data_IF_711153745210
#
_entry.id   IF_711153745210
#
_cell.length_a   1.000
_cell.length_b   1.000
_cell.length_c   1.000
_cell.angle_alpha   90.00
_cell.angle_beta   90.00
_cell.angle_gamma   90.00
#
_symmetry.space_group_name_H-M   'P 1'
#
loop_
_entity.id
_entity.type
_entity.pdbx_description
1 polymer ?
#
# COMPACT_ATOMS: atom_id res chain seq x y z
N UNK A 1 28.46 44.01 -14.60
CA UNK A 1 27.03 43.63 -13.62
C UNK A 1 26.32 42.19 -13.80
N UNK A 2 27.09 41.12 -12.97
CA UNK A 2 26.95 40.01 -13.18
C UNK A 2 25.59 39.29 -12.51
N UNK A 3 24.99 38.80 -13.41
CA UNK A 3 24.01 37.84 -13.03
C UNK A 3 23.71 37.49 -11.82
N UNK A 4 22.70 37.41 -10.91
CA UNK A 4 22.35 37.14 -9.59
C UNK A 4 20.99 36.43 -9.63
N UNK A 5 20.56 35.53 -10.94
CA UNK A 5 19.06 35.09 -10.82
C UNK A 5 19.46 33.61 -11.14
N UNK A 6 20.40 32.69 -10.79
CA UNK A 6 20.26 31.40 -10.29
C UNK A 6 19.22 31.38 -9.18
N UNK A 7 18.01 31.20 -9.24
CA UNK A 7 16.89 31.34 -8.34
C UNK A 7 16.97 29.88 -7.87
N UNK A 8 15.74 29.73 -6.96
CA UNK A 8 15.47 28.19 -6.34
C UNK A 8 14.73 27.21 -7.43
N UNK A 9 14.95 27.50 -9.12
CA UNK A 9 14.55 26.74 -10.11
C UNK A 9 15.04 25.83 -10.36
N UNK A 10 16.69 25.88 -9.62
CA UNK A 10 17.46 24.67 -9.79
C UNK A 10 17.97 23.56 -9.13
N UNK A 11 16.88 23.88 -7.68
CA UNK A 11 17.15 23.10 -7.28
C UNK A 11 16.28 21.50 -7.14
N UNK A 12 15.41 22.49 -7.74
CA UNK A 12 13.61 21.48 -8.21
C UNK A 12 14.67 19.97 -8.98
N UNK A 13 15.80 20.78 -9.76
CA UNK A 13 15.76 19.65 -11.17
C UNK A 13 16.81 19.06 -10.76
N UNK A 14 17.19 18.76 -9.42
CA UNK A 14 18.38 17.62 -8.93
C UNK A 14 17.47 16.77 -8.09
N UNK A 15 15.93 16.50 -8.43
CA UNK A 15 15.52 14.69 -8.12
C UNK A 15 16.46 13.97 -9.07
N UNK A 16 16.78 13.03 -7.74
CA UNK A 16 18.09 11.82 -8.93
C UNK A 16 16.94 11.52 -10.42
N UNK A 17 17.73 11.39 -11.44
CA UNK A 17 16.38 10.90 -12.50
C UNK A 17 16.68 9.84 -13.08
N UNK A 18 17.61 9.25 -11.91
CA UNK A 18 18.27 7.92 -12.69
C UNK A 18 18.12 6.80 -11.88
N UNK A 19 17.20 6.81 -10.58
CA UNK A 19 17.35 5.89 -9.86
C UNK A 19 16.26 4.78 -10.06
N UNK A 20 17.29 3.19 -10.46
CA UNK A 20 16.85 1.87 -10.57
C UNK A 20 15.92 1.51 -9.64
N UNK A 21 15.40 0.22 -9.71
CA UNK A 21 13.84 -0.37 -9.14
C UNK A 21 15.26 -0.73 -8.20
N UNK A 22 16.28 -1.25 -8.19
CA UNK A 22 17.44 -2.36 -7.03
C UNK A 22 18.00 -1.30 -6.54
N UNK A 23 18.14 -0.04 -6.99
CA UNK A 23 18.99 0.86 -6.06
C UNK A 23 17.78 1.72 -4.84
N UNK A 24 16.08 2.02 -5.72
CA UNK A 24 15.43 2.75 -4.64
C UNK A 24 15.08 1.02 -3.61
N UNK A 25 14.85 -0.14 -3.97
CA UNK A 25 14.75 -1.60 -2.94
C UNK A 25 16.32 -1.38 -1.35
N UNK A 26 17.91 -1.01 -2.27
CA UNK A 26 18.58 -1.15 -1.35
C UNK A 26 18.99 0.06 -0.63
N UNK A 27 17.84 1.02 -0.58
CA UNK A 27 17.57 2.17 0.60
C UNK A 27 16.94 1.61 1.68
N UNK A 28 15.99 0.35 1.65
CA UNK A 28 15.68 -0.46 2.53
C UNK A 28 16.61 -0.98 3.60
N UNK A 29 17.56 -1.36 3.17
CA UNK A 29 19.52 -1.92 3.87
C UNK A 29 19.58 -0.52 4.76
N UNK A 30 19.72 1.04 4.89
CA UNK A 30 20.21 2.16 5.49
C UNK A 30 20.28 2.01 6.65
N UNK A 31 19.25 1.20 7.86
CA UNK A 31 19.06 1.57 8.60
C UNK A 31 20.19 0.12 9.46
N UNK A 32 20.58 -0.46 8.17
CA UNK A 32 21.56 -1.85 8.72
C UNK A 32 22.92 -0.88 8.20
N UNK A 33 23.10 0.17 7.94
CA UNK A 33 24.50 0.42 7.50
C UNK A 33 25.59 1.21 8.53
N UNK A 34 26.84 0.86 8.70
CA UNK A 34 27.38 1.88 9.25
C UNK A 34 27.95 3.11 8.48
N UNK A 35 28.13 4.37 9.11
CA UNK A 35 28.22 5.53 8.05
C UNK A 35 29.46 5.04 7.02
N UNK A 36 29.50 5.07 6.08
CA UNK A 36 30.37 5.14 4.68
C UNK A 36 29.89 3.78 4.44
N UNK A 37 29.50 3.15 4.53
CA UNK A 37 29.84 1.80 4.13
C UNK A 37 28.69 0.88 3.28
N UNK A 38 29.22 1.02 1.92
CA UNK A 38 28.37 -0.01 0.78
C UNK A 38 27.23 -1.07 1.06
N UNK A 39 26.52 -1.70 0.10
CA UNK A 39 25.87 -3.00 0.30
C UNK A 39 26.96 -4.26 1.17
N UNK A 40 26.63 -4.52 1.86
CA UNK A 40 27.65 -6.22 2.58
C UNK A 40 27.08 -7.14 1.35
N UNK A 41 27.47 -8.30 1.39
CA UNK A 41 27.19 -9.39 0.13
C UNK A 41 25.72 -10.01 1.01
N UNK A 42 25.56 -9.91 2.45
CA UNK A 42 24.22 -10.55 3.03
C UNK A 42 23.01 -9.22 2.33
N UNK A 43 23.11 -7.93 2.32
CA UNK A 43 22.16 -6.86 1.78
C UNK A 43 22.29 -6.85 0.16
N UNK A 44 22.94 -7.63 -0.17
CA UNK A 44 23.14 -8.05 -2.24
C UNK A 44 21.74 -9.13 -2.17
N UNK A 45 22.10 -9.98 -0.93
CA UNK A 45 21.27 -11.34 -1.49
C UNK A 45 19.71 -10.85 -0.69
N UNK A 46 20.08 -10.19 0.34
CA UNK A 46 18.37 -9.25 1.14
C UNK A 46 17.68 -8.62 -0.44
N UNK A 47 18.29 -7.90 -0.93
CA UNK A 47 18.02 -7.27 -2.10
C UNK A 47 17.13 -8.01 -3.29
N UNK A 48 18.22 -8.90 -3.80
CA UNK A 48 17.44 -9.84 -4.74
C UNK A 48 16.68 -10.93 -4.41
N UNK A 49 16.17 -11.41 -3.02
CA UNK A 49 15.33 -12.03 -2.57
C UNK A 49 14.01 -10.84 -2.46
N UNK A 50 13.96 -10.34 -2.37
CA UNK A 50 13.34 -8.97 -2.10
C UNK A 50 12.25 -8.47 -3.48
N UNK A 51 13.35 -8.46 -4.33
CA UNK A 51 13.13 -8.17 -6.00
C UNK A 51 11.97 -9.57 -6.53
N UNK A 52 12.55 -10.54 -6.32
CA UNK A 52 12.14 -12.02 -6.50
C UNK A 52 11.08 -11.98 -5.56
N UNK A 53 10.45 -11.83 -4.65
CA UNK A 53 9.31 -12.00 -3.37
C UNK A 53 8.60 -11.21 -4.31
N UNK A 54 8.72 -9.58 -4.89
CA UNK A 54 7.90 -8.63 -5.23
C UNK A 54 7.75 -8.93 -6.73
N UNK A 55 8.61 -9.45 -7.54
CA UNK A 55 8.19 -9.81 -8.80
C UNK A 55 9.07 -9.16 -9.40
N UNK A 56 9.65 -8.37 -8.85
CA UNK A 56 10.54 -7.08 -9.28
C UNK A 56 11.93 -7.41 -9.95
N UNK A 57 12.46 -8.76 -9.86
CA UNK A 57 13.54 -8.97 -10.30
C UNK A 57 14.40 -9.21 -11.95
N UNK A 58 13.26 -9.35 -12.97
CA UNK A 58 13.46 -8.94 -14.02
C UNK A 58 13.36 -7.48 -14.79
N UNK A 59 13.15 -6.95 -13.80
CA UNK A 59 13.29 -5.20 -14.26
C UNK A 59 13.95 -4.43 -12.98
N UNK A 60 14.65 -4.95 -12.14
CA UNK A 60 15.71 -4.57 -11.36
C UNK A 60 16.56 -3.33 -11.66
N UNK A 61 16.89 -3.65 -13.04
CA UNK A 61 17.62 -2.35 -13.47
C UNK A 61 17.13 -1.07 -14.15
N UNK A 62 15.57 -1.58 -14.33
CA UNK A 62 14.65 -0.19 -14.86
C UNK A 62 14.75 0.79 -13.87
N UNK A 63 14.57 2.23 -14.84
CA UNK A 63 14.39 2.99 -13.89
C UNK A 63 13.06 3.43 -13.58
N UNK A 64 12.94 4.31 -12.26
CA UNK A 64 11.72 4.31 -11.62
C UNK A 64 10.57 5.05 -12.52
N UNK A 65 10.79 6.22 -13.13
CA UNK A 65 10.90 6.94 -14.38
C UNK A 65 10.21 6.10 -15.62
N UNK A 66 10.30 4.85 -15.52
CA UNK A 66 10.23 4.24 -16.38
C UNK A 66 8.93 3.36 -16.24
N UNK A 67 8.35 3.28 -14.97
CA UNK A 67 6.66 2.64 -14.38
C UNK A 67 6.01 2.94 -14.14
N UNK A 68 5.06 1.81 -14.82
CA UNK A 68 4.08 2.11 -14.31
C UNK A 68 3.39 2.53 -13.06
N UNK A 69 2.32 3.31 -12.72
CA UNK A 69 2.00 3.12 -11.38
C UNK A 69 1.75 2.10 -10.65
N UNK A 70 1.57 1.03 -11.12
CA UNK A 70 1.06 -0.10 -10.10
C UNK A 70 2.71 -0.67 -10.08
N UNK A 71 3.79 -0.60 -10.69
CA UNK A 71 4.85 -1.09 -10.67
C UNK A 71 6.23 -0.42 -10.02
N UNK A 72 5.68 1.33 -9.83
CA UNK A 72 5.86 2.08 -8.78
C UNK A 72 5.60 1.62 -7.65
N UNK A 73 4.36 1.35 -7.21
CA UNK A 73 4.06 1.09 -5.99
C UNK A 73 4.51 0.03 -5.04
N UNK A 74 4.61 -1.20 -5.88
CA UNK A 74 5.52 -2.44 -5.71
C UNK A 74 6.87 -2.13 -5.76
N UNK A 75 7.79 -1.63 -6.28
CA UNK A 75 8.85 -0.81 -6.30
C UNK A 75 8.91 -0.58 -4.65
N UNK A 76 8.09 0.52 -4.46
CA UNK A 76 8.25 0.88 -2.88
C UNK A 76 7.85 -0.04 -1.88
N UNK A 77 6.87 -0.95 -1.84
CA UNK A 77 6.50 -1.99 -1.00
C UNK A 77 7.98 -2.81 -0.90
N UNK A 78 8.53 -3.24 -2.28
CA UNK A 78 9.67 -3.86 -2.02
C UNK A 78 10.82 -3.12 -1.05
N UNK A 79 10.78 -2.15 -1.21
CA UNK A 79 11.69 -1.60 -0.46
C UNK A 79 12.05 -1.07 1.00
N UNK A 80 10.31 -1.52 1.46
CA UNK A 80 9.93 -1.90 2.94
C UNK A 80 10.35 -2.58 3.06
N UNK A 81 9.97 -3.79 2.50
CA UNK A 81 10.02 -5.33 3.13
C UNK A 81 11.60 -5.50 2.97
N UNK A 82 12.36 -5.13 2.34
CA UNK A 82 13.95 -5.06 2.01
C UNK A 82 14.40 -4.73 3.58
N UNK A 83 13.72 -4.01 4.12
CA UNK A 83 13.97 -3.75 6.25
C UNK A 83 13.71 -5.01 6.49
N UNK A 84 12.88 -5.85 5.92
CA UNK A 84 12.87 -7.19 7.07
C UNK A 84 12.06 -6.56 8.20
N UNK A 85 11.15 -5.82 8.41
CA UNK A 85 9.99 -5.25 9.29
C UNK A 85 9.11 -6.43 9.84
N UNK A 86 8.83 -6.28 11.42
CA UNK A 86 7.71 -7.29 12.06
C UNK A 86 6.51 -7.15 11.58
N UNK A 87 6.50 -5.14 11.22
CA UNK A 87 5.15 -4.66 11.26
C UNK A 87 5.45 -4.38 9.93
N UNK A 88 4.23 -4.54 9.02
CA UNK A 88 4.40 -3.12 8.08
C UNK A 88 3.23 -2.11 7.81
N UNK A 89 3.25 -1.00 7.65
CA UNK A 89 2.18 0.30 7.47
C UNK A 89 1.81 0.55 6.14
N UNK A 90 0.84 0.75 6.16
CA UNK A 90 0.74 1.14 4.42
C UNK A 90 -0.71 2.00 4.04
N UNK A 91 -0.06 3.20 4.22
CA UNK A 91 -1.28 4.67 3.85
C UNK A 91 -1.57 4.13 2.45
N UNK A 92 -3.31 3.94 2.00
CA UNK A 92 -3.99 4.21 0.75
C UNK A 92 -2.65 3.41 -0.17
N UNK A 93 -2.16 2.16 -0.20
CA UNK A 93 -1.20 1.55 -1.12
C UNK A 93 -2.03 1.67 -2.57
N UNK A 94 -3.44 1.48 -2.88
CA UNK A 94 -3.74 1.67 -4.34
C UNK A 94 -4.41 2.74 -4.96
N UNK A 95 -4.50 3.81 -3.96
CA UNK A 95 -5.21 5.05 -4.29
C UNK A 95 -4.37 5.58 -5.72
N UNK A 96 -5.19 5.93 -6.55
CA UNK A 96 -4.60 6.13 -8.09
C UNK A 96 -4.44 5.36 -9.07
N UNK A 97 -4.49 4.17 -8.58
CA UNK A 97 -4.60 3.02 -9.46
C UNK A 97 -5.23 2.69 -10.09
N UNK A 98 -5.49 2.03 -11.28
CA UNK A 98 -6.90 1.27 -12.11
C UNK A 98 -6.92 -0.31 -11.48
N UNK A 99 -7.73 -0.81 -11.09
CA UNK A 99 -8.33 -1.61 -10.78
C UNK A 99 -7.57 -2.90 -11.06
N UNK A 100 -7.14 -3.55 -11.70
CA UNK A 100 -5.99 -4.36 -12.12
C UNK A 100 -4.90 -4.26 -11.14
N UNK A 101 -4.33 -2.98 -11.40
CA UNK A 101 -2.98 -2.60 -10.45
C UNK A 101 -3.86 -2.70 -8.65
N UNK A 102 -4.72 -2.68 -8.65
CA UNK A 102 -5.08 -2.19 -7.58
C UNK A 102 -5.04 -3.82 -6.57
N UNK A 103 -6.05 -4.78 -7.39
CA UNK A 103 -5.82 -6.23 -7.28
C UNK A 103 -4.71 -6.48 -7.02
N UNK A 104 -3.58 -6.45 -8.19
CA UNK A 104 -2.36 -6.58 -8.25
C UNK A 104 -1.39 -6.73 -6.89
N UNK A 105 -1.74 -5.29 -6.50
CA UNK A 105 -0.94 -4.77 -5.08
C UNK A 105 -1.68 -5.75 -4.05
N UNK A 106 -2.77 -5.69 -3.94
CA UNK A 106 -3.66 -6.27 -2.51
C UNK A 106 -2.93 -8.08 -2.76
N UNK A 107 -3.28 -8.49 -3.98
CA UNK A 107 -2.41 -9.89 -4.02
C UNK A 107 -0.96 -10.63 -3.37
N UNK A 108 -0.38 -9.09 -3.71
CA UNK A 108 1.27 -9.02 -3.47
C UNK A 108 1.36 -8.89 -1.76
N UNK A 109 0.27 -7.94 -1.03
CA UNK A 109 0.72 -7.39 -0.01
C UNK A 109 -0.14 -9.23 0.64
N UNK A 110 -1.11 -9.28 1.04
CA UNK A 110 -1.51 -10.68 1.43
C UNK A 110 -0.36 -11.71 0.87
N UNK A 111 0.14 -11.61 -0.11
CA UNK A 111 1.22 -13.11 -0.36
C UNK A 111 2.46 -12.99 0.55
N UNK A 112 2.99 -11.91 0.77
CA UNK A 112 4.01 -11.21 1.35
C UNK A 112 3.45 -11.30 2.84
N UNK A 113 2.64 -11.18 3.59
CA UNK A 113 1.81 -11.20 4.50
C UNK A 113 2.44 -12.81 5.02
N UNK A 114 1.45 -14.14 4.17
CA UNK A 114 1.50 -15.14 4.43
C UNK A 114 2.51 -15.62 4.53
N UNK A 115 3.88 -15.37 3.31
CA UNK A 115 5.41 -15.75 3.10
C UNK A 115 5.95 -15.49 4.35
N UNK A 116 6.14 -14.00 4.51
CA UNK A 116 7.24 -13.91 5.94
C UNK A 116 6.60 -13.60 7.05
N UNK A 117 5.06 -14.49 7.33
CA UNK A 117 4.37 -13.89 8.62
C UNK A 117 4.82 -12.65 9.56
N UNK A 118 4.62 -11.61 8.88
CA UNK A 118 4.71 -10.03 9.01
C UNK A 118 2.55 -9.83 9.39
N UNK A 119 2.98 -9.16 10.38
CA UNK A 119 1.85 -7.91 10.52
C UNK A 119 1.95 -7.42 9.40
N UNK A 120 0.33 -6.84 8.58
CA UNK A 120 0.26 -5.63 7.64
C UNK A 120 -0.69 -5.31 8.36
N UNK A 121 -0.37 -3.25 8.45
CA UNK A 121 -1.87 -2.46 8.83
C UNK A 121 -1.84 -1.61 7.54
N UNK A 122 -3.46 -1.76 6.67
CA UNK A 122 -3.55 -0.78 5.83
C UNK A 122 -4.92 0.15 6.02
N UNK A 123 -4.49 1.56 5.45
CA UNK A 123 -5.75 2.43 5.30
C UNK A 123 -6.60 1.92 3.99
N UNK A 124 -7.26 1.59 3.69
CA UNK A 124 -8.32 1.44 2.62
C UNK A 124 -9.19 2.02 2.74
N UNK A 125 -9.84 2.49 1.33
CA UNK A 125 -11.58 3.57 1.07
C UNK A 125 -12.38 2.45 0.32
N UNK A 126 -11.76 1.57 -0.25
CA UNK A 126 -12.77 0.44 -0.80
C UNK A 126 -13.05 -0.59 0.19
N UNK A 127 -14.49 -0.71 0.64
CA UNK A 127 -14.70 -1.95 1.82
C UNK A 127 -14.91 -3.02 0.77
N UNK A 128 -14.98 -3.32 -0.18
CA UNK A 128 -15.60 -4.60 -0.95
C UNK A 128 -14.12 -5.08 -0.51
N UNK A 129 -12.54 -4.36 -1.45
CA UNK A 129 -11.19 -4.61 -1.17
C UNK A 129 -11.03 -5.20 0.43
N UNK A 130 -11.69 -3.99 0.75
CA UNK A 130 -11.27 -3.99 2.73
C UNK A 130 -11.82 -6.08 3.53
N UNK A 131 -13.31 -5.89 2.61
CA UNK A 131 -13.71 -7.11 2.86
C UNK A 131 -13.20 -8.41 2.75
N UNK A 132 -12.39 -8.05 1.53
CA UNK A 132 -12.09 -9.58 0.56
C UNK A 132 -10.16 -9.81 1.28
N UNK A 133 -9.47 -8.63 1.74
CA UNK A 133 -8.22 -8.96 1.92
C UNK A 133 -7.85 -8.87 3.52
N UNK A 134 -9.04 -7.98 4.39
CA UNK A 134 -8.09 -7.65 5.28
C UNK A 134 -8.93 -9.18 6.21
N UNK A 135 -7.95 -9.47 7.65
CA UNK A 135 -8.46 -10.53 8.46
C UNK A 135 -9.36 -9.42 9.61
N UNK A 136 -8.66 -8.35 9.51
CA UNK A 136 -9.15 -7.23 10.93
C UNK A 136 -9.60 -6.38 10.86
N UNK A 137 -11.12 -5.44 11.27
CA UNK A 137 -11.09 -4.07 10.41
C UNK A 137 -11.51 -3.86 11.48
N UNK A 138 -10.58 -1.88 11.50
CA UNK A 138 -10.81 -0.86 12.53
C UNK A 138 -11.34 0.30 11.92
N UNK A 139 -12.56 0.17 12.28
CA UNK A 139 -13.45 1.24 11.99
C UNK A 139 -13.12 2.79 12.76
N UNK A 140 -12.93 3.68 11.92
CA UNK A 140 -12.36 5.05 12.57
C UNK A 140 -13.47 6.08 12.35
N UNK A 141 -14.02 6.49 13.44
CA UNK A 141 -15.29 7.38 13.30
C UNK A 141 -14.88 8.62 14.10
N UNK A 142 -14.89 10.14 13.87
CA UNK A 142 -14.66 11.11 14.81
C UNK A 142 -13.20 11.60 15.59
N UNK A 143 -12.43 10.76 15.07
CA UNK A 143 -10.75 10.20 15.15
C UNK A 143 -10.82 8.83 16.56
N UNK A 144 -11.89 8.22 16.86
CA UNK A 144 -11.84 7.30 17.48
C UNK A 144 -11.73 5.95 16.69
N UNK A 145 -11.58 4.82 17.59
CA UNK A 145 -11.98 3.44 16.86
C UNK A 145 -13.55 3.64 17.45
N UNK A 146 -14.21 3.25 16.54
CA UNK A 146 -15.96 2.74 16.75
C UNK A 146 -15.94 1.51 16.57
N UNK A 147 -15.23 0.77 16.00
CA UNK A 147 -15.65 -0.55 15.94
C UNK A 147 -14.46 -1.95 15.14
N UNK A 148 -14.21 -2.79 15.52
CA UNK A 148 -13.27 -3.94 15.43
C UNK A 148 -13.35 -5.10 15.17
N UNK A 149 -13.28 -6.06 14.20
CA UNK A 149 -14.16 -7.42 13.67
C UNK A 149 -13.31 -8.00 13.11
N UNK A 150 -13.71 -9.04 12.83
CA UNK A 150 -13.52 -9.12 11.42
C UNK A 150 -14.95 -8.72 10.41
N UNK A 151 -14.38 -9.44 9.32
CA UNK A 151 -15.16 -8.67 7.52
C UNK A 151 -16.60 -8.93 7.73
N UNK A 152 -16.92 -10.32 8.70
CA UNK A 152 -18.28 -10.56 8.54
C UNK A 152 -19.27 -9.92 9.33
N UNK A 153 -18.47 -9.20 10.82
CA UNK A 153 -19.03 -8.68 11.63
C UNK A 153 -19.15 -6.72 11.53
N UNK A 154 -18.21 -6.67 10.71
CA UNK A 154 -17.85 -4.90 10.66
C UNK A 154 -18.51 -4.45 9.31
N UNK A 155 -18.73 -5.76 8.09
CA UNK A 155 -19.83 -5.09 7.03
C UNK A 155 -20.98 -5.62 7.42
N UNK A 156 -21.53 -4.55 7.84
CA UNK A 156 -23.36 -5.19 8.49
C UNK A 156 -23.60 -3.75 7.71
N UNK A 157 -25.25 -3.19 7.48
CA UNK A 157 -25.99 -2.54 7.26
C UNK A 157 -25.91 -1.76 8.40
N UNK A 158 -25.88 -2.06 9.24
CA UNK A 158 -25.91 -1.19 10.55
C UNK A 158 -24.68 -0.20 10.26
N UNK A 159 -23.38 -0.77 10.43
CA UNK A 159 -22.14 0.17 9.91
C UNK A 159 -22.48 0.87 9.05
N UNK A 160 -23.02 0.39 7.95
CA UNK A 160 -22.76 1.52 6.73
C UNK A 160 -23.82 2.33 7.06
N UNK A 161 -24.74 2.25 7.39
CA UNK A 161 -25.48 3.70 7.86
C UNK A 161 -25.43 4.32 9.01
N UNK A 162 -24.62 4.02 10.03
CA UNK A 162 -24.24 5.00 10.84
C UNK A 162 -22.81 5.68 11.23
N UNK A 163 -22.28 4.73 10.13
CA UNK A 163 -20.23 5.24 10.02
C UNK A 163 -20.50 5.83 8.77
N UNK A 164 -21.07 5.71 7.55
CA UNK A 164 -20.75 6.26 6.41
C UNK A 164 -22.26 6.63 5.62
N UNK A 165 -23.35 6.78 6.42
CA UNK A 165 -24.06 7.22 5.71
C UNK A 165 -25.15 6.84 4.29
N UNK A 166 -24.33 5.71 4.36
CA UNK A 166 -25.27 4.55 3.48
C UNK A 166 -26.06 3.60 3.65
N UNK A 167 -27.48 3.31 2.68
CA UNK A 167 -28.34 2.09 2.94
C UNK A 167 -27.38 1.51 1.89
N UNK A 168 -27.43 0.37 2.10
CA UNK A 168 -27.01 -0.77 1.40
C UNK A 168 -27.61 -2.03 0.99
N UNK A 169 -27.14 -3.20 0.25
CA UNK A 169 -27.23 -4.57 0.63
C UNK A 169 -25.92 -5.19 0.90
N UNK A 170 -25.98 -5.96 1.60
CA UNK A 170 -25.08 -6.83 1.63
C UNK A 170 -25.72 -8.67 1.34
N UNK A 171 -24.52 -8.74 0.39
CA UNK A 171 -24.29 -10.21 0.25
C UNK A 171 -23.44 -11.15 0.44
N UNK A 172 -23.27 -12.19 0.35
CA UNK A 172 -22.61 -13.06 0.54
C UNK A 172 -21.35 -13.29 -0.96
N UNK A 173 -20.05 -13.07 -0.71
CA UNK A 173 -18.95 -13.87 -2.19
C UNK A 173 -18.54 -15.10 -2.00
N UNK A 174 -19.60 -16.09 -2.44
CA UNK A 174 -18.88 -17.39 -1.97
C UNK A 174 -17.55 -18.24 -2.41
N UNK A 175 -16.93 -17.23 -3.54
CA UNK A 175 -15.96 -17.15 -4.24
C UNK A 175 -14.47 -16.75 -3.30
N UNK A 176 -14.88 -15.75 -2.94
CA UNK A 176 -13.78 -14.90 -1.71
C UNK A 176 -14.24 -15.34 -0.64
N UNK A 177 -15.01 -15.95 0.27
CA UNK A 177 -15.98 -16.50 0.92
C UNK A 177 -15.73 -15.24 2.19
N UNK A 178 -16.71 -14.12 1.41
CA UNK A 178 -16.13 -12.35 2.27
C UNK A 178 -17.61 -12.03 1.77
N UNK A 179 -17.99 -11.29 2.61
CA UNK A 179 -19.12 -9.86 2.25
C UNK A 179 -18.83 -8.77 1.18
N UNK A 180 -19.85 -8.68 0.58
CA UNK A 180 -19.50 -7.80 -0.86
C UNK A 180 -20.92 -6.37 -0.36
N UNK A 181 -20.61 -5.35 -0.67
CA UNK A 181 -21.46 -4.37 -0.10
C UNK A 181 -21.84 -3.63 -1.67
N UNK A 182 -23.57 -3.52 -1.87
CA UNK A 182 -24.00 -2.79 -2.74
C UNK A 182 -24.36 -1.65 -2.40
N UNK A 183 -23.82 -0.93 -2.63
CA UNK A 183 -24.24 1.00 -2.15
C UNK A 183 -25.82 0.80 -3.02
N UNK A 184 -26.59 1.57 -2.08
CA UNK A 184 -28.28 1.92 -3.07
C UNK A 184 -28.31 3.51 -2.58
N UNK A 185 -28.13 4.43 -1.50
CA UNK A 185 -28.49 5.14 -1.57
C UNK A 185 -28.01 6.24 0.06
N UNK A 186 -27.55 7.32 -0.03
CA UNK A 186 -27.21 7.89 1.22
C UNK A 186 -28.81 7.97 2.01
N UNK A 187 -28.17 7.47 3.32
CA UNK A 187 -29.17 7.76 4.50
C UNK A 187 -29.49 9.24 4.24
N UNK A 188 -30.87 10.09 4.39
CA UNK A 188 -31.28 11.00 4.27
C UNK A 188 -31.42 11.18 5.78
N UNK A 189 -31.00 11.82 6.22
CA UNK A 189 -31.65 12.55 7.81
C UNK A 189 -33.20 13.12 7.63
N UNK A 190 -34.08 12.23 8.40
CA UNK A 190 -35.22 12.74 8.24
C UNK A 190 -35.98 14.43 8.69
N UNK A 191 -34.83 14.91 8.98
CA UNK A 191 -34.84 16.47 9.42
C UNK A 191 -34.02 17.35 8.41
N UNK A 192 -35.18 17.78 7.16
CA UNK A 192 -34.38 19.43 6.41
C UNK A 192 -35.88 19.85 6.96
#
# INVERSE_FOLDING_TARGET
DTDRSRGLGDVYKRQPKDITIRTLVSYGRFPYKKFGQGNTMEDKRIIDETLELTGLAHMGDRLLNNLSGGEKQRAWIAMTICQQPEILLLDEPITYLDIGYQVEVLELVKGLCDRLKITIVMVLHDMNFTARYANRIYVLKDRHVYDYGNPESIIAQDNMKEVFNIDSQIIHDDKNNCPFIIPEKLCVPEHI
#
